data_IF_713078729544
#
_entry.id   IF_713078729544
#
_cell.length_a   1.000
_cell.length_b   1.000
_cell.length_c   1.000
_cell.angle_alpha   90.00
_cell.angle_beta   90.00
_cell.angle_gamma   90.00
#
_symmetry.space_group_name_H-M   'P 1'
#
loop_
_entity.id
_entity.type
_entity.pdbx_description
1 polymer ?
#
# COMPACT_ATOMS: atom_id res chain seq x y z
N UNK A 1 -2.06 18.00 -20.13
CA UNK A 1 -1.15 16.69 -18.93
C UNK A 1 -2.39 15.65 -19.33
N UNK A 2 -1.81 14.24 -19.34
CA UNK A 2 -2.68 13.20 -19.41
C UNK A 2 -2.36 12.74 -17.62
N UNK A 3 -3.63 12.61 -16.92
CA UNK A 3 -3.64 11.77 -15.31
C UNK A 3 -3.51 10.71 -15.00
N UNK A 4 -2.81 9.91 -14.60
CA UNK A 4 -3.15 8.51 -14.31
C UNK A 4 -4.35 8.11 -13.28
N UNK A 5 -5.34 8.28 -13.45
CA UNK A 5 -6.58 8.13 -12.46
C UNK A 5 -7.31 6.51 -12.87
N UNK A 6 -6.81 5.92 -11.83
CA UNK A 6 -6.84 4.21 -12.03
C UNK A 6 -5.70 3.94 -12.43
N UNK A 7 -4.94 3.87 -13.59
CA UNK A 7 -4.15 3.07 -14.20
C UNK A 7 -3.00 2.88 -12.95
N UNK A 8 -2.57 1.26 -12.90
CA UNK A 8 -1.90 0.69 -11.76
C UNK A 8 -0.49 0.11 -12.86
N UNK A 9 -0.66 0.14 -14.14
CA UNK A 9 0.13 -0.79 -14.82
C UNK A 9 1.11 0.14 -15.52
N UNK A 10 2.61 0.15 -15.11
CA UNK A 10 4.01 1.16 -15.15
C UNK A 10 4.13 1.06 -17.00
N UNK A 11 3.61 0.29 -17.25
CA UNK A 11 3.96 -0.14 -18.91
C UNK A 11 3.08 0.62 -19.86
N UNK A 12 1.74 0.85 -19.07
CA UNK A 12 0.26 1.20 -19.68
C UNK A 12 0.89 2.57 -19.67
N UNK A 13 1.61 3.07 -18.15
CA UNK A 13 1.34 4.49 -18.09
C UNK A 13 2.72 5.11 -19.42
N UNK A 14 4.00 4.40 -19.12
CA UNK A 14 5.16 4.87 -19.36
C UNK A 14 4.60 4.78 -21.11
N UNK A 15 3.93 3.97 -21.42
CA UNK A 15 3.97 3.85 -23.21
C UNK A 15 2.73 4.72 -23.76
N UNK A 16 1.77 5.37 -22.80
CA UNK A 16 0.52 6.33 -23.35
C UNK A 16 0.91 7.70 -22.87
N UNK A 17 1.75 7.82 -22.60
CA UNK A 17 2.61 9.08 -22.01
C UNK A 17 1.48 9.87 -21.01
N UNK A 18 0.94 8.94 -19.99
CA UNK A 18 0.72 9.33 -18.75
C UNK A 18 1.54 10.17 -17.96
N UNK A 19 1.27 11.10 -16.71
CA UNK A 19 2.47 11.99 -16.10
C UNK A 19 2.53 10.96 -15.08
N UNK A 20 3.99 10.88 -14.66
CA UNK A 20 4.66 9.78 -13.81
C UNK A 20 5.51 10.59 -12.57
N UNK A 21 5.13 10.35 -11.27
CA UNK A 21 6.16 10.67 -10.25
C UNK A 21 7.01 9.86 -9.96
N UNK A 22 8.67 10.31 -10.47
CA UNK A 22 9.36 9.40 -10.02
C UNK A 22 9.51 8.79 -9.37
N UNK A 23 9.53 7.77 -9.02
CA UNK A 23 10.22 6.85 -7.87
C UNK A 23 11.11 5.57 -7.90
N UNK A 24 11.85 6.05 -9.32
CA UNK A 24 12.41 4.56 -9.52
C UNK A 24 13.42 4.27 -8.59
N UNK A 25 14.51 5.38 -7.95
CA UNK A 25 15.25 5.41 -7.13
C UNK A 25 15.31 4.37 -6.26
N UNK A 26 13.97 4.65 -5.94
CA UNK A 26 13.40 3.67 -4.54
C UNK A 26 13.43 1.78 -5.20
N UNK A 27 13.13 1.85 -6.33
CA UNK A 27 13.31 0.65 -6.98
C UNK A 27 15.00 0.22 -7.03
N UNK A 28 15.46 1.01 -7.82
CA UNK A 28 17.44 0.72 -7.23
C UNK A 28 17.79 0.49 -6.19
N UNK A 29 17.54 1.46 -5.24
CA UNK A 29 17.86 1.38 -3.79
C UNK A 29 17.31 -0.25 -2.99
N UNK A 30 16.42 -0.27 -3.67
CA UNK A 30 15.69 -1.56 -2.54
C UNK A 30 16.71 -2.79 -3.04
N UNK A 31 16.61 -2.71 -4.64
CA UNK A 31 17.47 -4.19 -5.13
C UNK A 31 18.62 -4.08 -5.14
N UNK A 32 19.40 -3.44 -5.11
CA UNK A 32 20.69 -3.07 -4.56
C UNK A 32 20.86 -3.17 -3.02
N UNK A 33 20.11 -2.96 -2.18
CA UNK A 33 20.46 -2.83 -0.42
C UNK A 33 19.97 -4.14 -0.18
N UNK A 34 18.98 -4.37 -0.63
CA UNK A 34 18.45 -5.76 0.10
C UNK A 34 17.20 -6.96 -0.26
N UNK A 35 16.54 -7.60 0.17
CA UNK A 35 16.14 -8.98 -0.07
C UNK A 35 14.41 -9.49 -0.15
N UNK A 36 14.29 -8.31 1.29
CA UNK A 36 13.09 -9.10 1.58
C UNK A 36 12.34 -7.59 2.63
N UNK A 37 11.34 -6.99 1.70
CA UNK A 37 10.60 -6.00 2.01
C UNK A 37 9.06 -6.07 2.30
N UNK A 38 8.51 -5.19 3.49
CA UNK A 38 7.39 -5.28 3.42
C UNK A 38 7.35 -4.00 3.57
N UNK A 39 5.45 -3.41 3.16
CA UNK A 39 5.50 -1.80 2.97
C UNK A 39 3.83 -2.08 3.29
N UNK A 40 3.85 -1.27 4.31
CA UNK A 40 2.23 -0.85 4.35
C UNK A 40 1.62 1.01 3.84
N UNK A 41 0.75 1.31 3.69
CA UNK A 41 0.33 2.22 3.17
C UNK A 41 -1.22 2.60 2.56
N UNK A 42 -1.60 3.85 3.10
CA UNK A 42 -3.07 3.45 2.95
C UNK A 42 -3.72 3.15 1.25
N UNK A 43 -4.99 2.94 1.07
CA UNK A 43 -5.33 2.66 -0.39
C UNK A 43 -5.35 3.89 -1.32
N UNK A 44 -4.90 3.67 -2.66
CA UNK A 44 -5.20 4.87 -3.46
C UNK A 44 -3.93 5.35 -3.09
N UNK A 45 -2.52 5.33 -2.73
CA UNK A 45 -0.98 5.55 -2.36
C UNK A 45 -0.20 5.41 -3.43
N UNK A 46 -0.47 4.52 -4.31
CA UNK A 46 0.31 4.04 -5.37
C UNK A 46 1.24 2.74 -5.71
N UNK A 47 0.56 1.80 -4.04
CA UNK A 47 1.59 0.29 -4.26
C UNK A 47 1.44 -0.17 -5.09
N UNK A 48 0.31 -0.96 -5.64
CA UNK A 48 0.12 -1.22 -7.01
C UNK A 48 1.25 -0.79 -8.39
N UNK A 49 0.86 0.35 -8.25
CA UNK A 49 2.11 1.00 -9.46
C UNK A 49 3.25 1.13 -9.29
N UNK A 50 3.50 0.65 -7.58
CA UNK A 50 5.57 0.81 -7.06
C UNK A 50 5.38 -0.69 -7.49
N UNK A 51 4.67 -1.52 -7.45
CA UNK A 51 5.00 -2.76 -7.74
C UNK A 51 5.10 -3.19 -9.02
N UNK A 52 4.13 -2.63 -10.02
CA UNK A 52 4.11 -2.85 -11.25
C UNK A 52 5.16 -2.55 -12.29
N UNK A 53 6.16 -1.07 -11.04
CA UNK A 53 7.38 -0.84 -11.51
C UNK A 53 8.42 -1.63 -11.22
N UNK A 54 8.37 -2.09 -9.79
CA UNK A 54 9.23 -3.35 -9.68
C UNK A 54 9.18 -4.71 -10.63
N UNK A 55 8.15 -4.82 -11.22
CA UNK A 55 7.98 -5.99 -12.10
C UNK A 55 8.94 -5.85 -13.23
N UNK A 56 8.52 -4.14 -13.86
CA UNK A 56 8.90 -3.59 -15.48
C UNK A 56 10.60 -3.97 -15.23
N UNK A 57 10.90 -3.62 -13.84
CA UNK A 57 12.42 -3.66 -13.79
C UNK A 57 13.03 -4.63 -13.76
N UNK A 58 12.44 -5.75 -13.01
CA UNK A 58 13.24 -7.13 -12.79
C UNK A 58 12.81 -8.26 -14.10
N UNK A 59 11.80 -7.57 -14.75
CA UNK A 59 11.89 -8.00 -16.26
C UNK A 59 12.76 -7.63 -17.44
N UNK A 60 13.73 -6.38 -16.55
CA UNK A 60 14.77 -5.64 -17.49
C UNK A 60 14.31 -4.96 -18.93
N UNK A 61 13.01 -4.49 -18.61
CA UNK A 61 12.60 -3.51 -19.97
C UNK A 61 12.84 -2.38 -19.53
N UNK A 62 13.83 -2.14 -20.07
CA UNK A 62 15.16 -0.78 -19.55
C UNK A 62 14.54 0.40 -20.42
N UNK A 63 13.64 -0.08 -21.75
CA UNK A 63 13.32 0.79 -22.26
C UNK A 63 11.76 2.13 -22.29
N UNK A 64 11.02 1.43 -20.83
CA UNK A 64 10.38 1.98 -20.00
C UNK A 64 10.55 2.76 -19.06
N UNK A 65 12.09 3.14 -18.84
CA UNK A 65 12.45 3.83 -17.79
C UNK A 65 13.46 5.05 -17.98
N UNK A 66 13.49 5.33 -19.74
CA UNK A 66 14.06 6.22 -20.26
C UNK A 66 13.75 7.51 -19.69
N UNK A 67 14.74 7.97 -19.40
CA UNK A 67 14.73 9.77 -19.07
C UNK A 67 14.24 9.55 -17.20
N UNK A 68 14.13 8.18 -16.66
CA UNK A 68 13.68 8.47 -15.29
C UNK A 68 15.03 7.92 -14.09
N UNK A 69 15.38 8.27 -12.97
CA UNK A 69 16.57 8.37 -12.29
C UNK A 69 17.01 7.12 -12.41
N UNK A 70 16.53 5.89 -12.72
CA UNK A 70 16.97 4.71 -12.30
C UNK A 70 17.51 4.28 -13.48
N UNK A 71 17.18 4.84 -14.83
CA UNK A 71 18.10 4.52 -16.06
C UNK A 71 19.52 4.80 -16.15
N UNK A 72 20.23 6.36 -15.43
CA UNK A 72 21.59 6.05 -14.90
C UNK A 72 21.88 5.54 -13.98
N UNK A 73 21.21 4.83 -13.23
CA UNK A 73 22.15 3.85 -12.10
C UNK A 73 22.24 2.85 -12.43
N UNK A 74 21.86 2.15 -13.17
CA UNK A 74 21.44 0.94 -13.35
C UNK A 74 21.91 -0.04 -14.88
N UNK A 75 22.78 -0.62 -14.96
CA UNK A 75 23.70 -0.60 -15.55
C UNK A 75 23.41 -2.21 -16.62
N UNK A 76 23.17 -3.12 -15.58
CA UNK A 76 23.03 -4.77 -16.12
C UNK A 76 21.48 -4.81 -17.02
N UNK A 77 20.52 -4.29 -16.06
CA UNK A 77 18.93 -4.30 -16.80
C UNK A 77 18.65 -5.78 -16.94
N UNK A 78 19.21 -6.95 -15.67
CA UNK A 78 19.03 -8.48 -16.11
C UNK A 78 17.35 -9.00 -15.90
N UNK A 79 17.03 -9.67 -16.53
CA UNK A 79 15.58 -10.28 -16.31
C UNK A 79 15.60 -11.23 -15.15
N UNK A 80 14.35 -11.40 -14.76
CA UNK A 80 14.46 -12.47 -13.40
C UNK A 80 12.72 -13.13 -13.74
N UNK A 81 12.76 -14.72 -13.52
CA UNK A 81 11.24 -14.88 -13.47
C UNK A 81 10.34 -14.16 -12.13
N UNK A 82 9.54 -14.22 -13.04
CA UNK A 82 8.35 -13.29 -11.36
C UNK A 82 7.33 -13.88 -11.58
N UNK A 83 7.30 -13.86 -10.52
CA UNK A 83 6.01 -14.73 -9.19
C UNK A 83 4.64 -13.28 -8.82
N UNK A 84 4.02 -12.72 -9.50
CA UNK A 84 3.21 -11.80 -9.14
C UNK A 84 2.23 -12.40 -8.27
N UNK A 85 1.47 -11.80 -6.84
CA UNK A 85 0.33 -12.23 -6.48
C UNK A 85 -0.52 -11.23 -6.33
N UNK A 86 -1.63 -10.71 -7.11
CA UNK A 86 -2.15 -9.79 -6.65
C UNK A 86 -3.78 -10.35 -5.92
N UNK A 87 -4.00 -9.91 -4.73
CA UNK A 87 -4.87 -10.28 -3.93
C UNK A 87 -6.22 -9.81 -4.04
N UNK A 88 -6.30 -8.32 -5.23
CA UNK A 88 -7.35 -8.08 -5.79
C UNK A 88 -8.65 -8.74 -5.93
N UNK A 89 -8.20 -9.28 -6.65
CA UNK A 89 -9.15 -10.30 -8.03
C UNK A 89 -10.17 -11.13 -7.18
N UNK A 90 -10.20 -11.76 -6.17
CA UNK A 90 -11.22 -12.01 -5.21
C UNK A 90 -11.84 -11.61 -4.41
N UNK A 91 -13.60 -11.92 -4.32
CA UNK A 91 -14.27 -12.05 -3.25
C UNK A 91 -13.76 -12.95 -1.53
N UNK A 92 -13.10 -12.65 -0.45
CA UNK A 92 -12.75 -13.83 0.38
C UNK A 92 -13.43 -13.60 1.49
N UNK A 93 -15.08 -13.52 1.37
CA UNK A 93 -15.70 -13.59 2.03
C UNK A 93 -16.57 -15.14 1.77
N UNK A 94 -16.23 -15.56 0.56
CA UNK A 94 -16.78 -16.97 0.32
C UNK A 94 -15.18 -18.06 0.90
N UNK A 95 -16.44 -19.42 1.35
CA UNK A 95 -15.59 -20.17 1.31
C UNK A 95 -14.19 -20.67 0.23
N UNK A 96 -13.40 -21.49 0.79
CA UNK A 96 -12.19 -21.67 -0.34
C UNK A 96 -11.62 -20.64 -1.40
N UNK A 97 -12.39 -19.36 -1.23
CA UNK A 97 -12.07 -18.57 -2.12
C UNK A 97 -10.25 -18.24 -2.21
N UNK A 98 -9.99 -18.10 -0.86
CA UNK A 98 -8.29 -18.11 -1.53
C UNK A 98 -7.51 -18.72 -1.38
N UNK A 99 -8.08 -20.28 -1.38
CA UNK A 99 -7.09 -21.58 -1.87
C UNK A 99 -7.33 -21.43 -3.53
N UNK A 100 -8.45 -21.66 -3.86
CA UNK A 100 -8.59 -20.83 -5.83
C UNK A 100 -7.90 -19.91 -6.52
N UNK A 101 -8.04 -18.87 -5.64
CA UNK A 101 -6.86 -17.59 -5.82
C UNK A 101 -5.11 -18.28 -5.96
N UNK A 102 -5.19 -18.67 -5.20
CA UNK A 102 -3.57 -19.42 -4.67
C UNK A 102 -3.58 -20.49 -6.11
N UNK A 103 -4.36 -21.26 -5.84
CA UNK A 103 -4.46 -22.20 -6.89
C UNK A 103 -4.11 -21.93 -8.46
N UNK A 104 -5.01 -21.28 -8.75
CA UNK A 104 -4.88 -20.89 -10.14
C UNK A 104 -3.89 -19.99 -10.78
N UNK A 105 -2.85 -18.90 -9.70
CA UNK A 105 -1.60 -18.48 -9.54
C UNK A 105 -0.53 -19.77 -9.99
N UNK A 106 -0.50 -20.84 -8.88
CA UNK A 106 0.30 -21.77 -8.47
C UNK A 106 0.49 -23.09 -10.15
N UNK A 107 -1.08 -23.37 -10.74
CA UNK A 107 -1.00 -23.94 -12.05
C UNK A 107 -0.66 -22.88 -12.80
N UNK A 108 -0.75 -21.52 -13.11
CA UNK A 108 -0.36 -20.79 -14.16
C UNK A 108 1.39 -21.36 -14.22
N UNK A 109 2.19 -21.13 -13.07
CA UNK A 109 3.41 -21.03 -13.05
C UNK A 109 3.86 -22.73 -13.07
N UNK A 110 3.39 -23.78 -12.78
CA UNK A 110 3.75 -25.10 -12.98
C UNK A 110 3.25 -25.34 -14.73
N UNK A 111 2.60 -24.67 -15.26
CA UNK A 111 2.53 -24.76 -17.11
C UNK A 111 3.54 -24.58 -17.71
N UNK A 112 4.58 -23.82 -16.75
CA UNK A 112 6.00 -23.07 -17.25
C UNK A 112 7.03 -24.13 -16.24
N UNK A 113 7.24 -24.34 -15.23
CA UNK A 113 7.78 -24.73 -14.52
C UNK A 113 8.02 -26.42 -14.02
N UNK A 114 6.46 -27.21 -14.75
CA UNK A 114 6.39 -28.33 -14.31
C UNK A 114 5.89 -28.52 -12.81
N UNK A 115 5.59 -29.85 -12.44
CA UNK A 115 4.87 -30.29 -11.04
C UNK A 115 5.56 -31.54 -10.71
N UNK A 116 5.14 -31.88 -9.38
CA UNK A 116 5.69 -33.45 -8.90
C UNK A 116 4.76 -33.85 -8.05
N UNK A 117 3.90 -35.19 -8.15
CA UNK A 117 3.21 -35.70 -7.51
C UNK A 117 3.43 -35.70 -5.96
N UNK A 118 4.56 -35.12 -5.31
CA UNK A 118 4.57 -35.12 -4.16
C UNK A 118 4.39 -33.89 -3.75
N UNK A 119 4.13 -32.66 -4.51
CA UNK A 119 3.61 -31.48 -4.00
C UNK A 119 1.79 -31.56 -3.73
N UNK A 120 1.68 -32.36 -2.83
CA UNK A 120 -0.18 -32.19 -2.29
C UNK A 120 -0.52 -30.97 -1.77
N UNK A 121 0.37 -29.66 -0.97
CA UNK A 121 -0.32 -28.40 -0.39
C UNK A 121 0.27 -27.19 -1.34
N UNK A 122 -0.61 -26.28 -1.10
CA UNK A 122 -0.33 -24.96 -1.87
C UNK A 122 1.07 -24.85 -1.36
N UNK A 123 1.53 -24.54 -0.25
CA UNK A 123 2.95 -24.45 0.21
C UNK A 123 4.09 -25.60 -0.68
N UNK A 124 3.82 -26.59 -0.47
CA UNK A 124 4.92 -27.56 -1.49
C UNK A 124 5.16 -27.44 -2.58
N UNK A 125 3.43 -26.80 -3.35
CA UNK A 125 3.46 -26.54 -4.87
C UNK A 125 4.27 -24.97 -5.12
N UNK A 126 4.18 -24.14 -4.24
CA UNK A 126 4.98 -23.05 -3.84
C UNK A 126 5.95 -23.05 -4.07
N UNK A 127 6.60 -23.86 -3.04
CA UNK A 127 8.04 -24.02 -2.64
C UNK A 127 8.66 -24.90 -4.02
N UNK A 128 8.34 -26.24 -4.67
CA UNK A 128 8.65 -26.61 -5.88
C UNK A 128 9.11 -25.90 -6.80
N UNK A 129 8.33 -25.08 -7.24
CA UNK A 129 7.76 -24.32 -8.71
C UNK A 129 8.82 -22.71 -8.48
N UNK A 130 9.16 -22.58 -7.04
CA UNK A 130 10.13 -21.16 -7.08
C UNK A 130 12.46 -22.15 -7.02
N UNK A 131 11.73 -23.64 -6.63
CA UNK A 131 13.11 -24.01 -6.87
C UNK A 131 13.17 -24.55 -8.51
N UNK A 132 12.48 -24.93 -9.13
CA UNK A 132 11.91 -25.46 -10.27
C UNK A 132 12.49 -24.25 -11.41
N UNK A 133 11.76 -22.86 -10.94
CA UNK A 133 12.16 -21.83 -11.85
C UNK A 133 12.94 -21.15 -11.82
N UNK A 134 13.69 -20.79 -10.60
CA UNK A 134 15.51 -20.40 -10.03
C UNK A 134 16.68 -21.54 -11.21
N UNK A 135 16.37 -22.57 -11.18
CA UNK A 135 17.23 -23.55 -11.76
C UNK A 135 16.77 -23.45 -13.31
N UNK A 136 15.87 -23.71 -13.70
CA UNK A 136 15.71 -23.24 -15.54
C UNK A 136 16.43 -22.28 -15.59
N UNK A 137 16.04 -21.35 -15.21
CA UNK A 137 16.31 -19.66 -15.55
C UNK A 137 18.27 -19.55 -15.33
N UNK A 138 18.36 -20.36 -14.66
CA UNK A 138 19.58 -20.11 -13.94
C UNK A 138 20.08 -18.63 -12.82
N UNK A 139 18.86 -18.30 -12.84
CA UNK A 139 18.79 -16.72 -11.47
C UNK A 139 17.80 -17.28 -10.84
N UNK A 140 18.03 -16.54 -9.46
CA UNK A 140 17.07 -16.24 -8.11
C UNK A 140 15.71 -15.85 -9.09
N UNK A 141 13.93 -16.08 -8.23
CA UNK A 141 13.02 -15.87 -8.80
C UNK A 141 12.76 -14.43 -7.85
N UNK A 142 11.85 -13.67 -8.45
CA UNK A 142 11.60 -12.66 -7.58
C UNK A 142 10.35 -12.83 -7.38
N UNK A 143 9.21 -11.99 -6.02
CA UNK A 143 8.26 -12.38 -5.48
C UNK A 143 7.69 -11.13 -5.47
N UNK A 144 6.54 -10.65 -6.09
CA UNK A 144 5.62 -9.73 -5.64
C UNK A 144 4.35 -10.16 -5.85
N UNK A 145 3.73 -9.89 -4.08
CA UNK A 145 2.49 -9.74 -3.32
C UNK A 145 2.26 -8.35 -3.34
N UNK A 146 1.02 -8.14 -3.93
CA UNK A 146 0.07 -7.28 -3.25
C UNK A 146 -1.36 -7.55 -2.38
N UNK A 147 -1.56 -6.12 -1.59
CA UNK A 147 -2.96 -6.76 -1.05
C UNK A 147 -2.85 -7.80 -0.02
N UNK A 148 -1.79 -8.13 0.46
CA UNK A 148 -1.94 -9.40 1.20
C UNK A 148 -2.44 -10.17 2.48
N UNK A 149 -3.20 -8.72 2.89
CA UNK A 149 -3.69 -8.35 4.08
C UNK A 149 -5.44 -8.48 3.67
N UNK A 150 -5.82 -8.50 2.53
CA UNK A 150 -7.01 -8.29 2.18
C UNK A 150 -8.12 -9.53 2.38
N UNK A 151 -7.57 -10.87 1.88
CA UNK A 151 -8.10 -11.81 2.86
C UNK A 151 -8.61 -11.60 4.11
N UNK A 152 -8.14 -11.37 5.20
CA UNK A 152 -7.98 -11.09 7.04
C UNK A 152 -9.29 -10.18 6.93
N UNK A 153 -8.68 -8.66 5.91
CA UNK A 153 -9.42 -7.39 6.29
C UNK A 153 -11.16 -7.72 5.64
N UNK A 154 -11.23 -8.49 4.50
CA UNK A 154 -12.76 -9.31 4.64
C UNK A 154 -13.46 -10.09 5.01
N UNK A 155 -13.00 -10.28 5.85
CA UNK A 155 -13.48 -11.57 6.86
C UNK A 155 -13.28 -11.06 8.25
N UNK A 156 -13.05 -9.74 8.64
CA UNK A 156 -13.22 -9.42 10.04
C UNK A 156 -14.13 -9.68 11.00
N UNK A 157 -15.69 -10.32 10.22
CA UNK A 157 -16.78 -10.09 10.46
C UNK A 157 -17.20 -12.05 11.04
N UNK A 158 -16.25 -13.07 10.08
CA UNK A 158 -16.28 -14.11 10.63
C UNK A 158 -15.13 -14.78 10.97
N UNK A 159 -14.81 -15.00 11.77
CA UNK A 159 -13.23 -15.18 12.85
C UNK A 159 -13.27 -16.54 12.43
N UNK A 160 -13.99 -17.64 11.84
CA UNK A 160 -13.89 -19.01 11.70
C UNK A 160 -12.99 -18.92 10.12
N UNK A 161 -13.50 -18.52 8.82
CA UNK A 161 -13.29 -17.98 8.10
C UNK A 161 -11.68 -17.05 7.72
N UNK A 162 -11.48 -16.35 9.14
CA UNK A 162 -10.61 -15.41 9.11
C UNK A 162 -9.34 -16.21 9.54
N UNK A 163 -9.64 -16.70 10.72
CA UNK A 163 -8.62 -17.94 11.07
C UNK A 163 -8.04 -19.27 9.85
N UNK A 164 -8.92 -19.73 9.12
CA UNK A 164 -7.96 -20.55 8.32
C UNK A 164 -7.23 -19.44 7.18
N UNK A 165 -7.75 -18.24 6.31
CA UNK A 165 -7.23 -17.60 6.18
C UNK A 165 -5.53 -17.16 6.53
N UNK A 166 -5.93 -16.72 7.76
CA UNK A 166 -4.31 -16.49 8.26
C UNK A 166 -3.28 -17.79 8.28
N UNK A 167 -4.03 -19.32 8.50
CA UNK A 167 -3.59 -20.38 8.46
C UNK A 167 -2.88 -20.55 7.21
N UNK A 168 -3.54 -20.66 6.29
CA UNK A 168 -3.18 -20.68 4.94
C UNK A 168 -2.32 -19.73 4.12
N UNK A 169 -2.20 -18.33 4.49
CA UNK A 169 -1.37 -17.46 4.28
C UNK A 169 -0.34 -17.82 4.94
N UNK A 170 -0.14 -18.24 6.01
CA UNK A 170 0.85 -18.24 6.97
C UNK A 170 2.16 -19.27 6.58
N UNK A 171 0.95 -20.37 5.79
CA UNK A 171 1.87 -21.96 5.75
C UNK A 171 2.37 -21.52 3.75
N UNK A 172 1.68 -20.74 3.21
CA UNK A 172 2.25 -20.45 2.50
C UNK A 172 3.00 -19.10 2.12
N UNK A 173 3.24 -18.00 3.01
CA UNK A 173 4.52 -17.32 2.91
C UNK A 173 5.23 -17.79 3.73
N UNK A 174 5.85 -19.05 4.56
CA UNK A 174 6.22 -19.71 4.95
C UNK A 174 7.93 -20.14 4.16
N UNK A 175 7.17 -20.61 3.05
CA UNK A 175 7.93 -20.81 1.97
C UNK A 175 9.05 -19.95 1.07
N UNK A 176 8.72 -18.37 2.02
CA UNK A 176 9.80 -17.85 1.51
C UNK A 176 11.14 -17.76 2.00
N UNK A 177 11.09 -18.28 3.52
CA UNK A 177 12.20 -18.11 4.64
C UNK A 177 12.85 -19.74 3.97
N UNK A 178 12.37 -20.93 3.59
CA UNK A 178 12.95 -22.01 3.51
C UNK A 178 13.29 -21.94 2.00
N UNK A 179 13.29 -21.40 0.94
CA UNK A 179 13.47 -21.25 -0.35
C UNK A 179 14.42 -19.86 -0.73
N UNK A 180 15.02 -19.51 0.57
CA UNK A 180 15.92 -18.20 0.41
C UNK A 180 16.93 -18.71 -0.84
N UNK A 181 18.02 -19.54 -1.12
CA UNK A 181 18.40 -19.36 -1.74
C UNK A 181 17.95 -19.76 -3.24
N UNK A 182 16.81 -19.73 -3.25
CA UNK A 182 16.54 -19.44 -5.21
C UNK A 182 15.64 -18.17 -5.24
N UNK A 183 15.36 -17.47 -4.27
CA UNK A 183 14.66 -16.03 -4.05
C UNK A 183 15.78 -15.07 -4.14
N UNK A 184 15.54 -14.15 -5.24
CA UNK A 184 16.88 -12.81 -5.37
C UNK A 184 15.83 -11.41 -4.81
N UNK A 185 14.98 -11.55 -4.79
CA UNK A 185 14.27 -10.22 -4.21
C UNK A 185 12.36 -10.72 -3.54
N UNK A 186 12.16 -10.34 -2.75
CA UNK A 186 10.45 -10.33 -2.58
C UNK A 186 9.61 -8.94 -1.50
N UNK A 187 8.87 -8.38 -2.29
CA UNK A 187 8.11 -7.42 -1.78
C UNK A 187 6.69 -7.65 -1.80
N UNK A 188 6.35 -6.95 -0.18
CA UNK A 188 4.76 -7.59 -0.29
C UNK A 188 4.35 -5.98 0.11
N UNK A 189 2.96 -5.76 -0.07
CA UNK A 189 2.14 -4.76 0.10
C UNK A 189 0.92 -5.23 0.71
N UNK A 190 0.42 -4.40 1.56
CA UNK A 190 -0.87 -4.54 2.11
C UNK A 190 -1.16 -2.48 2.52
N UNK A 191 -2.62 -2.89 3.17
CA UNK A 191 -3.09 -1.38 3.95
C UNK A 191 -3.11 -1.62 4.92
N UNK A 192 -3.04 -2.55 6.18
CA UNK A 192 -2.46 -2.93 7.48
C UNK A 192 -1.19 -3.94 7.59
N UNK A 193 -1.17 -4.06 9.26
CA UNK A 193 -0.11 -4.92 9.45
C UNK A 193 -0.75 -5.77 9.71
N UNK A 194 -1.68 -6.35 9.49
CA UNK A 194 -2.98 -7.03 10.26
C UNK A 194 -2.39 -8.53 10.09
N UNK A 195 -1.61 -9.48 10.48
CA UNK A 195 -1.62 -10.54 10.96
C UNK A 195 -0.03 -10.35 10.18
N UNK A 196 0.61 -9.18 10.40
CA UNK A 196 2.43 -9.47 10.32
C UNK A 196 2.80 -10.40 11.31
N UNK A 197 2.11 -10.40 12.47
CA UNK A 197 2.67 -10.82 13.87
C UNK A 197 2.03 -12.73 13.55
N UNK A 198 0.78 -12.78 12.91
CA UNK A 198 0.69 -13.90 12.95
C UNK A 198 1.04 -14.69 11.42
N UNK A 199 0.75 -13.99 10.69
CA UNK A 199 1.24 -14.96 9.04
C UNK A 199 2.86 -14.44 8.89
N UNK A 200 3.53 -13.47 9.41
CA UNK A 200 4.55 -13.74 9.13
C UNK A 200 5.76 -13.40 10.29
N UNK A 201 4.86 -14.37 11.31
CA UNK A 201 6.13 -14.64 12.38
C UNK A 201 7.23 -15.65 12.19
N UNK A 202 7.16 -16.14 11.27
CA UNK A 202 8.01 -17.26 10.51
C UNK A 202 9.04 -16.29 9.97
N UNK A 203 8.92 -15.55 9.54
CA UNK A 203 9.13 -14.29 8.35
C UNK A 203 10.13 -13.09 8.92
N UNK A 204 11.22 -13.38 9.98
CA UNK A 204 12.09 -12.82 10.70
C UNK A 204 13.05 -11.92 9.33
N UNK A 205 13.27 -12.21 8.91
CA UNK A 205 14.41 -11.17 7.86
C UNK A 205 13.53 -10.56 6.92
N UNK A 206 12.00 -10.16 6.93
CA UNK A 206 11.29 -9.05 6.15
C UNK A 206 11.44 -7.56 6.74
N UNK A 207 11.78 -6.92 6.37
CA UNK A 207 12.07 -5.58 6.60
C UNK A 207 10.81 -4.82 6.26
N UNK A 208 10.74 -4.17 7.52
CA UNK A 208 9.50 -3.41 7.27
C UNK A 208 9.63 -1.87 6.93
N UNK A 209 9.49 -1.30 5.80
CA UNK A 209 9.91 0.10 5.70
C UNK A 209 8.77 0.90 5.36
N UNK A 210 7.65 0.39 6.24
CA UNK A 210 6.34 1.16 6.16
C UNK A 210 6.73 2.80 7.03
N UNK A 211 7.52 2.74 8.28
CA UNK A 211 8.02 3.73 9.29
C UNK A 211 9.41 4.36 8.85
N UNK A 212 10.20 3.59 7.90
CA UNK A 212 11.48 4.01 8.08
C UNK A 212 11.45 5.80 7.30
N UNK A 213 12.20 6.12 7.66
CA UNK A 213 12.22 7.68 6.93
C UNK A 213 13.36 7.62 5.77
N UNK A 214 13.84 6.82 5.47
CA UNK A 214 14.92 6.11 4.42
C UNK A 214 13.23 5.90 3.04
N UNK A 215 12.58 5.86 3.18
CA UNK A 215 11.44 5.05 2.41
C UNK A 215 10.08 5.90 2.69
N UNK A 216 9.47 7.17 3.49
CA UNK A 216 8.66 7.85 3.14
C UNK A 216 7.84 8.03 2.15
N UNK A 217 8.49 8.85 1.04
CA UNK A 217 7.85 9.36 -0.22
C UNK A 217 8.04 8.03 -1.28
N UNK A 218 8.21 7.06 -1.02
CA UNK A 218 8.44 5.83 -1.59
C UNK A 218 6.64 5.53 -2.08
N UNK A 219 5.84 6.22 -1.15
CA UNK A 219 4.14 5.71 -2.08
C UNK A 219 4.10 7.51 -1.75
N UNK A 220 2.54 8.25 -2.41
CA UNK A 220 2.54 9.20 -2.09
C UNK A 220 3.22 10.31 -3.14
N UNK A 221 2.57 11.25 -2.74
CA UNK A 221 3.39 12.54 -3.18
C UNK A 221 4.00 13.69 -2.93
N UNK A 222 5.71 13.98 -2.71
CA UNK A 222 6.01 15.53 -1.65
C UNK A 222 5.20 16.53 -2.36
N UNK A 223 5.12 17.54 -1.91
CA UNK A 223 4.94 19.08 -2.40
C UNK A 223 5.67 19.33 -3.09
N UNK A 224 6.93 19.34 -3.35
CA UNK A 224 8.19 18.84 -4.30
C UNK A 224 7.95 18.78 -5.63
N UNK A 225 7.28 17.16 -5.26
CA UNK A 225 7.32 16.61 -6.84
C UNK A 225 5.32 16.95 -7.23
N UNK A 226 4.76 17.42 -6.70
CA UNK A 226 3.71 18.58 -7.14
C UNK A 226 4.21 19.34 -7.59
N UNK A 227 4.34 20.28 -7.11
CA UNK A 227 4.83 21.33 -7.50
C UNK A 227 6.02 21.28 -8.85
N UNK A 228 6.51 20.47 -9.14
CA UNK A 228 7.77 20.23 -10.06
C UNK A 228 6.99 19.38 -11.71
N UNK A 229 6.08 18.52 -10.90
CA UNK A 229 5.38 18.00 -12.11
C UNK A 229 4.10 18.23 -12.88
N UNK A 230 3.09 19.18 -11.80
CA UNK A 230 1.95 19.37 -12.23
C UNK A 230 1.57 21.16 -11.96
N UNK A 231 2.54 21.99 -12.12
CA UNK A 231 2.62 22.98 -12.39
C UNK A 231 1.32 23.50 -13.64
N UNK A 232 1.33 23.14 -14.54
CA UNK A 232 0.15 23.58 -15.17
C UNK A 232 -1.59 23.04 -14.85
N UNK A 233 -1.51 21.86 -14.05
CA UNK A 233 -2.77 21.54 -13.74
C UNK A 233 -2.55 22.89 -12.56
N UNK A 234 -1.79 22.98 -11.64
CA UNK A 234 -2.10 23.78 -10.55
C UNK A 234 -2.57 25.12 -11.10
N UNK A 235 -2.08 25.63 -12.36
CA UNK A 235 -2.41 26.93 -12.67
C UNK A 235 -4.16 26.89 -13.33
N UNK A 236 -4.13 25.74 -13.78
CA UNK A 236 -5.94 25.64 -14.67
C UNK A 236 -6.89 25.51 -13.87
N UNK A 237 -6.29 24.99 -12.38
CA UNK A 237 -6.69 24.84 -11.01
C UNK A 237 -7.55 25.92 -10.64
N UNK A 238 -6.27 26.39 -10.63
CA UNK A 238 -5.87 28.04 -9.90
C UNK A 238 -6.78 29.44 -10.61
N UNK A 239 -7.02 29.20 -12.06
CA UNK A 239 -7.93 29.51 -12.83
C UNK A 239 -9.58 29.61 -12.86
N UNK A 240 -9.56 27.73 -12.60
CA UNK A 240 -10.94 27.67 -12.62
C UNK A 240 -12.04 27.81 -11.48
N UNK A 241 -11.18 28.24 -10.32
CA UNK A 241 -11.82 28.82 -8.93
C UNK A 241 -11.10 29.57 -8.60
N UNK A 242 -10.81 30.49 -9.79
CA UNK A 242 -10.53 32.09 -9.11
C UNK A 242 -9.61 32.77 -8.25
N UNK A 243 -8.39 31.66 -7.55
CA UNK A 243 -7.71 31.29 -7.04
C UNK A 243 -6.26 32.07 -7.69
N UNK A 244 -5.27 32.57 -6.51
CA UNK A 244 -3.90 32.88 -7.26
C UNK A 244 -3.07 31.25 -6.70
N UNK A 245 -2.08 31.18 -7.44
CA UNK A 245 -1.35 30.04 -7.16
C UNK A 245 -0.89 29.78 -5.68
N UNK A 246 -0.41 30.43 -4.97
CA UNK A 246 -0.38 30.31 -3.39
C UNK A 246 -1.72 29.77 -2.66
N UNK A 247 -3.22 30.52 -3.20
CA UNK A 247 -4.00 30.15 -2.41
C UNK A 247 -4.60 28.41 -2.75
N UNK A 248 -4.15 28.43 -4.28
CA UNK A 248 -4.57 27.06 -4.86
C UNK A 248 -3.88 25.62 -3.89
N UNK A 249 -2.28 26.23 -4.11
CA UNK A 249 -1.45 25.20 -2.90
C UNK A 249 -1.56 25.43 -1.45
N UNK A 250 -2.27 26.17 -0.89
CA UNK A 250 -2.68 26.27 0.80
C UNK A 250 -3.61 25.13 0.50
N UNK A 251 -4.83 25.24 -0.26
CA UNK A 251 -6.04 24.69 -0.89
C UNK A 251 -5.93 23.14 -0.83
N UNK A 252 -4.53 22.71 -1.69
CA UNK A 252 -4.09 21.37 -2.08
C UNK A 252 -3.58 20.21 -0.79
N UNK A 253 -2.65 21.64 -0.06
CA UNK A 253 -2.20 21.31 1.22
C UNK A 253 -2.96 20.90 2.27
N UNK A 254 -4.01 21.53 2.75
CA UNK A 254 -5.24 21.58 3.79
C UNK A 254 -6.18 20.45 3.25
N UNK A 255 -6.26 20.11 2.53
CA UNK A 255 -7.61 19.02 2.17
C UNK A 255 -6.56 18.19 1.44
N UNK A 256 -5.37 17.50 0.90
CA UNK A 256 -5.10 16.31 0.24
C UNK A 256 -3.62 16.07 0.69
N UNK A 257 -3.07 16.65 1.60
CA UNK A 257 -1.80 16.31 2.47
C UNK A 257 -1.90 16.03 3.87
N UNK A 258 -0.80 16.18 4.97
CA UNK A 258 -1.20 15.77 6.41
C UNK A 258 -0.53 14.55 6.46
N UNK A 259 -0.10 13.45 5.84
CA UNK A 259 0.12 12.48 5.83
C UNK A 259 1.41 12.65 6.31
N UNK A 260 1.71 12.18 7.97
CA UNK A 260 3.05 11.58 8.37
C UNK A 260 3.25 10.06 8.70
N UNK A 261 4.21 9.18 7.78
CA UNK A 261 4.21 8.40 8.27
C UNK A 261 5.41 7.63 9.44
N UNK A 262 6.05 8.81 9.54
CA UNK A 262 6.79 8.82 10.81
C UNK A 262 7.08 9.92 11.33
N UNK A 263 7.69 10.31 12.44
CA UNK A 263 7.76 11.31 13.47
C UNK A 263 8.06 12.55 13.08
N UNK A 264 9.47 12.52 12.05
CA UNK A 264 10.10 13.48 11.89
C UNK A 264 9.69 13.49 10.08
N UNK A 265 8.97 12.96 9.76
CA UNK A 265 9.08 12.92 8.39
C UNK A 265 8.43 14.15 7.47
N UNK A 266 9.15 14.37 5.99
CA UNK A 266 7.86 15.20 5.23
C UNK A 266 6.47 14.94 5.35
N UNK A 267 5.46 16.25 4.56
CA UNK A 267 4.13 15.82 4.46
C UNK A 267 4.02 15.05 3.33
N UNK A 268 3.10 14.41 3.50
CA UNK A 268 2.83 13.24 2.40
C UNK A 268 1.15 13.93 1.58
N UNK A 269 1.34 14.21 0.15
CA UNK A 269 0.11 14.19 -0.06
C UNK A 269 -0.95 13.07 -0.22
N UNK A 270 -1.82 13.03 -0.75
CA UNK A 270 -2.88 11.47 -1.46
C UNK A 270 -2.76 11.88 -2.65
N UNK A 271 -2.35 10.94 -3.47
CA UNK A 271 -1.93 11.34 -5.14
C UNK A 271 -3.23 10.77 -5.86
N UNK A 272 -3.67 10.15 -5.15
CA UNK A 272 -5.30 10.06 -6.03
C UNK A 272 -6.61 10.96 -6.22
N UNK A 273 -6.49 11.58 -4.85
CA UNK A 273 -7.28 13.12 -4.50
C UNK A 273 -6.45 14.35 -5.39
N UNK A 274 -5.12 14.10 -5.17
CA UNK A 274 -5.00 15.09 -5.95
C UNK A 274 -4.74 14.88 -7.46
N UNK A 275 -4.46 14.42 -8.10
CA UNK A 275 -4.14 13.87 -9.47
C UNK A 275 -5.95 14.05 -9.98
N UNK A 276 -7.07 13.87 -9.55
CA UNK A 276 -8.52 14.03 -9.36
C UNK A 276 -9.39 15.56 -9.40
N UNK A 277 -8.72 16.08 -8.35
CA UNK A 277 -8.70 17.31 -8.39
C UNK A 277 -8.08 18.70 -9.72
N UNK A 278 -6.71 17.85 -9.82
CA UNK A 278 -6.17 18.69 -11.21
C UNK A 278 -6.73 18.32 -12.25
N UNK A 279 -7.26 17.22 -12.80
CA UNK A 279 -7.98 16.71 -13.72
C UNK A 279 -9.21 16.96 -14.26
N UNK A 280 -10.46 17.26 -13.02
CA UNK A 280 -11.41 18.02 -12.61
C UNK A 280 -11.67 19.45 -12.96
N UNK A 281 -10.46 20.29 -12.29
CA UNK A 281 -9.90 21.54 -11.67
C UNK A 281 -11.18 21.88 -10.74
N UNK A 282 -11.23 20.79 -10.29
CA UNK A 282 -12.51 20.98 -8.90
C UNK A 282 -12.08 20.07 -7.50
N UNK A 283 -12.19 20.90 -6.51
CA UNK A 283 -12.17 20.48 -5.05
C UNK A 283 -13.35 19.74 -5.14
N UNK A 284 -12.85 18.41 -4.43
CA UNK A 284 -13.86 17.25 -3.43
C UNK A 284 -13.21 16.31 -2.85
N UNK A 285 -13.95 15.49 -2.42
CA UNK A 285 -13.57 14.16 -1.31
C UNK A 285 -13.56 13.06 -2.37
N UNK A 286 -12.53 12.79 -3.35
CA UNK A 286 -12.22 12.01 -4.07
C UNK A 286 -12.08 10.46 -3.68
N UNK A 287 -10.67 10.83 -2.78
CA UNK A 287 -10.32 9.50 -1.61
C UNK A 287 -11.55 8.84 -0.91
N UNK A 288 -12.02 9.02 -0.82
CA UNK A 288 -13.66 9.24 0.57
C UNK A 288 -14.91 8.62 -0.28
N UNK A 289 -15.08 9.13 -1.40
CA UNK A 289 -16.51 8.71 -2.34
C UNK A 289 -15.22 7.52 -2.95
N UNK A 290 -14.64 7.16 -3.06
CA UNK A 290 -14.17 6.11 -3.82
C UNK A 290 -14.02 4.43 -3.21
N UNK A 291 -14.74 4.64 -2.04
CA UNK A 291 -14.21 3.53 -1.20
C UNK A 291 -15.19 3.22 -0.26
N UNK A 292 -15.58 1.83 -0.16
CA UNK A 292 -17.22 1.91 1.17
C UNK A 292 -16.34 1.36 2.31
N UNK A 293 -16.18 2.43 3.22
CA UNK A 293 -15.91 2.71 4.27
C UNK A 293 -16.63 2.11 5.72
N UNK A 294 -17.37 0.83 5.36
CA UNK A 294 -17.68 -0.11 6.62
C UNK A 294 -16.61 -0.73 7.28
N UNK A 295 -15.70 -0.81 6.98
CA UNK A 295 -14.75 -1.31 7.90
C UNK A 295 -14.20 -0.34 9.20
N UNK A 296 -14.48 1.32 8.83
CA UNK A 296 -13.89 2.09 9.69
C UNK A 296 -15.24 2.25 10.46
N UNK A 297 -16.43 2.48 10.14
CA UNK A 297 -17.82 2.45 10.65
C UNK A 297 -17.97 1.24 11.63
N UNK A 298 -17.41 0.33 10.89
CA UNK A 298 -17.41 -1.05 12.07
C UNK A 298 -16.48 -1.37 13.48
N UNK A 299 -15.18 -0.85 13.21
CA UNK A 299 -14.63 -0.60 14.20
C UNK A 299 -15.08 0.54 15.21
N UNK A 300 -15.47 1.76 14.96
CA UNK A 300 -15.84 2.64 15.59
C UNK A 300 -16.94 2.47 16.43
N UNK A 301 -18.08 1.81 15.51
CA UNK A 301 -19.49 1.28 16.50
C UNK A 301 -18.82 0.27 17.66
N UNK A 302 -17.75 -0.65 16.83
CA UNK A 302 -17.27 -1.63 18.52
C UNK A 302 -16.70 -1.02 19.04
N UNK A 303 -16.19 -0.40 18.99
CA UNK A 303 -15.57 0.36 20.44
C UNK A 303 -16.35 0.98 20.79
N UNK A 304 -17.30 2.35 20.44
CA UNK A 304 -17.91 3.27 20.65
C UNK A 304 -16.77 4.59 20.96
N UNK A 305 -15.83 4.44 19.62
CA UNK A 305 -15.25 5.78 19.77
C UNK A 305 -15.69 7.02 18.85
N UNK A 306 -15.84 8.31 18.82
CA UNK A 306 -16.55 9.28 18.34
C UNK A 306 -15.60 9.92 17.65
N UNK A 307 -15.38 11.11 16.90
CA UNK A 307 -14.29 11.76 16.22
C UNK A 307 -13.75 13.00 17.32
N UNK A 308 -13.71 12.92 18.24
CA UNK A 308 -13.20 13.57 19.28
C UNK A 308 -12.11 12.98 19.52
N UNK A 309 -12.35 11.55 20.13
CA UNK A 309 -11.47 9.90 20.23
C UNK A 309 -10.63 10.69 19.43
N UNK A 310 -10.66 10.17 17.89
CA UNK A 310 -9.52 10.09 16.90
C UNK A 310 -8.57 10.89 17.17
N UNK A 311 -8.88 12.51 16.86
CA UNK A 311 -8.34 13.37 17.28
C UNK A 311 -7.17 13.75 18.40
N UNK A 312 -7.82 12.79 19.53
CA UNK A 312 -6.90 12.90 20.68
C UNK A 312 -6.15 11.47 20.86
N UNK A 313 -6.26 10.43 19.43
CA UNK A 313 -5.69 9.03 19.65
C UNK A 313 -4.39 9.15 20.26
N UNK A 314 -3.89 8.41 21.00
CA UNK A 314 -2.68 7.94 21.03
C UNK A 314 -2.27 6.06 21.57
N UNK A 315 -0.85 6.32 20.87
CA UNK A 315 -0.76 4.67 20.94
C UNK A 315 0.96 5.14 21.05
N UNK A 316 1.61 3.73 21.80
CA UNK A 316 2.53 3.50 22.31
C UNK A 316 3.48 2.93 20.81
N UNK A 317 4.56 3.52 20.66
CA UNK A 317 5.40 2.51 19.38
C UNK A 317 4.95 1.23 19.34
N UNK A 318 5.47 0.87 19.82
CA UNK A 318 5.61 -1.04 20.22
C UNK A 318 4.45 -1.65 19.85
N UNK A 319 3.00 -0.85 19.34
CA UNK A 319 1.76 -1.62 19.72
C UNK A 319 1.45 -0.62 18.33
N UNK A 320 1.79 -0.05 17.86
CA UNK A 320 1.69 0.77 16.38
C UNK A 320 1.64 -0.44 15.30
N UNK A 321 2.19 -2.20 15.54
CA UNK A 321 1.93 -2.74 15.04
C UNK A 321 1.05 -3.94 15.37
N UNK A 322 0.51 -3.42 16.48
CA UNK A 322 -0.16 -4.36 17.53
C UNK A 322 -1.95 -4.22 17.02
N UNK A 323 -2.48 -5.01 15.73
CA UNK A 323 -3.89 -4.60 14.88
C UNK A 323 -5.07 -5.28 15.42
N UNK A 324 -4.29 -6.42 16.58
CA UNK A 324 -5.41 -7.27 16.95
C UNK A 324 -6.20 -7.09 17.99
N UNK A 325 -5.45 -5.87 19.23
CA UNK A 325 -6.35 -5.92 20.26
C UNK A 325 -6.84 -4.40 20.80
N UNK A 326 -6.19 -3.51 19.37
CA UNK A 326 -6.80 -1.99 19.45
C UNK A 326 -6.56 -1.49 18.06
N UNK A 327 -7.89 -1.10 17.99
CA UNK A 327 -8.26 -0.11 16.42
C UNK A 327 -7.22 0.96 15.74
N UNK A 328 -6.69 1.41 16.73
CA UNK A 328 -6.65 2.74 16.42
C UNK A 328 -4.87 2.60 15.33
N UNK A 329 -4.36 1.47 15.45
CA UNK A 329 -3.18 1.24 14.25
C UNK A 329 -3.88 1.17 13.39
N UNK A 330 -4.98 0.43 13.01
CA UNK A 330 -5.39 0.11 11.70
C UNK A 330 -6.06 0.89 11.34
N UNK A 331 -6.99 1.79 12.34
CA UNK A 331 -7.23 2.82 11.95
C UNK A 331 -6.14 3.85 11.14
N UNK A 332 -5.17 4.07 11.84
CA UNK A 332 -3.94 4.84 11.11
C UNK A 332 -3.10 4.55 10.17
N UNK A 333 -2.88 3.11 9.43
CA UNK A 333 -2.81 2.44 8.81
C UNK A 333 -3.39 2.42 7.73
N UNK A 334 -5.04 3.12 7.93
CA UNK A 334 -5.65 2.89 6.80
C UNK A 334 -5.76 4.35 6.41
N UNK A 335 -5.06 5.01 6.47
CA UNK A 335 -5.08 6.33 6.22
C UNK A 335 -6.20 7.36 6.89
N UNK A 336 -7.14 7.18 7.82
CA UNK A 336 -7.64 8.07 8.23
C UNK A 336 -7.17 8.72 9.67
N UNK A 337 -6.21 8.48 10.30
CA UNK A 337 -5.19 9.10 11.14
C UNK A 337 -3.86 8.96 10.38
N UNK A 338 -3.28 10.18 11.08
CA UNK A 338 -1.81 10.03 10.63
C UNK A 338 -0.85 10.52 12.23
N UNK A 339 0.28 10.40 12.10
CA UNK A 339 1.37 11.09 13.12
C UNK A 339 0.97 12.40 13.47
N UNK A 340 0.57 12.85 14.55
CA UNK A 340 0.85 14.58 14.75
C UNK A 340 2.08 15.07 15.46
N UNK A 341 2.50 13.76 16.80
CA UNK A 341 3.74 14.58 17.51
C UNK A 341 3.88 12.99 17.95
N UNK A 342 5.04 12.85 17.98
CA UNK A 342 5.68 11.88 19.00
C UNK A 342 6.89 11.84 20.73
N UNK A 343 6.36 11.58 21.61
CA UNK A 343 6.70 11.92 22.73
C UNK A 343 8.39 11.07 22.89
N UNK A 344 9.74 11.21 23.03
CA UNK A 344 10.47 10.32 23.10
C UNK A 344 10.96 9.72 24.08
N UNK A 345 10.05 10.26 25.60
CA UNK A 345 9.95 9.95 27.25
C UNK A 345 9.02 9.01 27.69
N UNK A 346 7.94 8.94 26.72
CA UNK A 346 6.99 7.91 27.42
C UNK A 346 6.79 7.19 25.81
N UNK A 347 8.01 7.03 24.91
CA UNK A 347 7.71 6.26 23.38
C UNK A 347 6.20 6.63 22.80
N UNK A 348 5.01 7.25 22.95
CA UNK A 348 4.10 7.52 22.36
C UNK A 348 3.97 8.48 21.20
N UNK A 349 2.81 8.00 19.86
CA UNK A 349 2.64 8.55 19.13
C UNK A 349 1.33 9.14 19.28
N UNK A 350 1.68 10.65 19.31
CA UNK A 350 -0.29 11.32 18.97
C UNK A 350 -0.09 11.02 17.80
N UNK A 351 -1.82 11.00 17.51
CA UNK A 351 -2.40 10.67 16.50
C UNK A 351 -3.75 11.53 16.03
N UNK A 352 -4.01 12.32 14.98
CA UNK A 352 -4.96 12.75 14.72
C UNK A 352 -5.56 13.06 12.88
N UNK A 353 -6.87 13.46 13.02
CA UNK A 353 -7.05 13.03 11.51
C UNK A 353 -6.17 14.12 10.41
N UNK A 354 -5.60 13.10 9.01
CA UNK A 354 -4.44 14.15 8.47
C UNK A 354 -5.20 15.16 7.70
N UNK A 355 -6.22 15.35 7.13
CA UNK A 355 -6.80 16.77 6.93
C UNK A 355 -7.99 16.66 6.50
N UNK A 356 -8.58 18.18 5.70
CA UNK A 356 -10.16 18.01 5.53
C UNK A 356 -10.76 17.25 4.86
N UNK A 357 -10.27 16.43 3.81
CA UNK A 357 -11.08 15.47 2.89
C UNK A 357 -11.14 14.08 3.69
N UNK A 358 -10.22 13.85 4.95
CA UNK A 358 -10.79 12.76 5.83
C UNK A 358 -11.91 13.37 6.47
N UNK A 359 -12.10 14.47 7.15
CA UNK A 359 -12.00 15.43 8.61
C UNK A 359 -13.91 15.30 7.82
N UNK A 360 -13.99 15.46 6.96
CA UNK A 360 -15.39 15.74 6.40
C UNK A 360 -16.01 14.38 6.15
N UNK A 361 -14.98 13.56 5.35
CA UNK A 361 -15.49 12.27 5.11
C UNK A 361 -16.14 11.31 6.22
N UNK A 362 -15.26 10.98 7.00
CA UNK A 362 -15.25 11.01 8.39
C UNK A 362 -17.35 11.38 9.13
N UNK A 363 -16.99 12.45 9.13
CA UNK A 363 -18.01 13.14 9.58
C UNK A 363 -19.59 12.94 8.42
N UNK A 364 -19.74 13.05 7.24
CA UNK A 364 -20.43 12.61 6.32
C UNK A 364 -20.88 10.94 6.45
N UNK A 365 -19.76 10.06 6.80
CA UNK A 365 -20.41 8.39 6.97
C UNK A 365 -21.08 8.05 8.56
N UNK A 366 -20.42 9.07 9.01
CA UNK A 366 -20.89 8.71 10.90
C UNK A 366 -22.29 9.04 11.33
N UNK A 367 -22.63 10.41 10.73
CA UNK A 367 -23.73 11.30 11.01
C UNK A 367 -24.95 10.52 10.51
N UNK A 368 -25.26 9.55 9.47
CA UNK A 368 -26.53 8.29 9.31
C UNK A 368 -25.96 7.59 10.30
N UNK A 369 -25.28 6.97 10.87
CA UNK A 369 -25.36 5.69 11.79
C UNK A 369 -25.44 6.20 12.67
N UNK A 370 -25.84 7.27 13.21
CA UNK A 370 -25.94 7.35 14.97
C UNK A 370 -24.81 7.28 15.59
N UNK A 371 -23.77 7.75 15.13
CA UNK A 371 -22.53 7.33 15.89
C UNK A 371 -22.11 9.07 16.67
N UNK A 372 -21.97 8.80 18.07
CA UNK A 372 -21.93 9.94 18.94
C UNK A 372 -20.84 10.69 18.38
N UNK A 373 -21.25 12.08 17.64
CA UNK A 373 -20.81 13.49 17.52
C UNK A 373 -20.52 13.97 18.69
N UNK A 374 -19.65 13.98 19.14
CA UNK A 374 -19.84 14.85 20.78
C UNK A 374 -20.27 16.10 20.31
N UNK A 375 -21.39 16.41 21.48
CA UNK A 375 -22.36 17.66 21.42
C UNK A 375 -21.42 18.75 21.41
N UNK A 376 -21.46 19.24 20.44
CA UNK A 376 -20.86 20.60 20.20
C UNK A 376 -21.85 21.76 21.30
N UNK A 377 -21.31 21.65 22.75
CA UNK A 377 -21.71 22.85 23.55
C UNK A 377 -21.12 24.10 22.89
N UNK A 378 -22.07 25.00 22.31
CA UNK A 378 -22.38 25.86 22.30
C UNK A 378 -21.82 27.01 23.12
#
# INVERSE_FOLDING_TARGET
MKYPIGIQDFEDLQRNGYAYVDKTNFVYKLADEGKYYFLSRPRRFGKSLFLSTLEAYFQGKKELFEGLAIYDLETEWKKYPIFHIDLNTANFREKDSLYMVLNDYLTTWESKYGTRESEATLALRFKGVIARAAEKEGCGVVILIDEYDKPILQTLRDPELQAEHRAQLKAFYSVLKTQDRYIKFAFLTGVTKFGKVSVFSDLNNLTDISMDHRYISICGMTEKELLTNFKEGINELASANEDNETETIDKLRMRYAGYYFEENSEEIYNPFSVLNTLANSRYDDYWFKADTHTFLIDILKKHDYCITDLNKAQVKANMMNNVDFNPIPVIFQSGYLTIKSYDERFKNYQLGIPNKEVEEGILNTLLPHGCKTAEMDC
#
